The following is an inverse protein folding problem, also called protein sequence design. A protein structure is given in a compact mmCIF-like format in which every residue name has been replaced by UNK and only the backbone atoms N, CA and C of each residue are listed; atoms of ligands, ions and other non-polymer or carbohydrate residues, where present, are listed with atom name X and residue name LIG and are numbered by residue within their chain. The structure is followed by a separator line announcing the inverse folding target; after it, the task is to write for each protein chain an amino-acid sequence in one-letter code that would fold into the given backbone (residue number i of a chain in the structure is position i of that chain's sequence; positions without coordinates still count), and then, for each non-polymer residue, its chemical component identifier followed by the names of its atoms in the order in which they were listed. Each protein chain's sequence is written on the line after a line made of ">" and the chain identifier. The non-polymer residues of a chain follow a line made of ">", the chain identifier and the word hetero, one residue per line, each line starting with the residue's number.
data_IF_763442105425
#
_entry.id   IF_763442105425
#
_cell.length_a   1.000
_cell.length_b   1.000
_cell.length_c   1.000
_cell.angle_alpha   90.00
_cell.angle_beta   90.00
_cell.angle_gamma   90.00
#
_symmetry.space_group_name_H-M   'P 1'
#
loop_
_entity.id
_entity.type
_entity.pdbx_description
1 polymer ?
#
# COMPACT_ATOMS: atom_id res chain seq x y z
N UNK A 1 -9.07 28.81 -8.71
CA UNK A 1 -9.61 28.45 -7.46
C UNK A 1 -8.66 27.32 -7.41
N UNK A 2 -8.02 27.71 -7.01
CA UNK A 2 -6.59 26.21 -6.73
C UNK A 2 -6.40 25.73 -5.74
N UNK A 3 -7.17 24.82 -5.35
CA UNK A 3 -7.05 23.82 -4.01
C UNK A 3 -6.04 22.94 -4.42
N UNK A 4 -4.53 23.66 -4.18
CA UNK A 4 -3.48 22.52 -4.51
C UNK A 4 -3.62 21.68 -3.40
N UNK A 5 -3.54 20.65 -3.48
CA UNK A 5 -3.77 19.74 -2.80
C UNK A 5 -2.19 19.01 -1.91
N UNK A 6 -2.64 20.53 -0.92
CA UNK A 6 -0.62 20.15 -0.24
C UNK A 6 -0.99 18.86 -0.18
N UNK A 7 0.55 17.69 0.00
CA UNK A 7 0.72 16.74 0.18
C UNK A 7 1.14 16.49 1.85
N UNK A 8 0.19 16.55 2.81
CA UNK A 8 0.63 16.13 4.00
C UNK A 8 0.65 14.89 4.37
N UNK A 9 2.11 14.44 5.30
CA UNK A 9 2.06 13.15 5.62
C UNK A 9 1.08 11.95 5.74
N UNK A 10 -0.23 12.57 6.16
CA UNK A 10 -1.64 11.49 6.62
C UNK A 10 -2.04 11.33 5.79
N UNK A 11 -2.14 12.37 4.35
CA UNK A 11 -2.38 11.77 3.29
C UNK A 11 -1.97 11.17 2.39
N UNK A 12 -0.43 11.40 2.37
CA UNK A 12 0.77 10.42 1.41
C UNK A 12 0.42 9.11 1.86
N UNK A 13 1.14 8.66 3.22
CA UNK A 13 0.94 7.68 4.23
C UNK A 13 -0.57 6.71 3.89
N UNK A 14 -1.28 6.95 3.21
CA UNK A 14 -3.08 6.12 3.30
C UNK A 14 -3.21 6.34 2.19
N UNK A 15 -2.53 6.50 0.62
CA UNK A 15 -2.81 7.33 -0.18
C UNK A 15 -3.21 5.81 -1.29
N UNK A 16 -3.88 5.42 -2.07
CA UNK A 16 -4.26 4.54 -3.14
C UNK A 16 -4.28 5.38 -4.65
N UNK A 17 -3.39 4.42 -5.62
CA UNK A 17 -3.79 4.89 -7.09
C UNK A 17 -4.70 4.06 -7.44
N UNK A 18 -5.46 4.61 -8.45
CA UNK A 18 -6.45 3.86 -9.08
C UNK A 18 -6.08 2.06 -9.51
N UNK A 19 -5.07 2.27 -10.12
CA UNK A 19 -4.34 1.62 -10.62
C UNK A 19 -4.10 0.20 -9.61
N UNK A 20 -3.74 0.70 -8.64
CA UNK A 20 -3.26 0.03 -7.28
C UNK A 20 -4.67 -0.77 -6.94
N UNK A 21 -5.71 0.32 -6.34
CA UNK A 21 -6.91 -0.40 -5.94
C UNK A 21 -7.49 -1.09 -6.94
N UNK A 22 -8.06 -1.41 -8.26
CA UNK A 22 -8.02 -2.10 -9.12
C UNK A 22 -7.30 -3.43 -9.43
N UNK A 23 -6.12 -3.16 -8.91
CA UNK A 23 -5.22 -4.82 -8.84
C UNK A 23 -5.67 -5.33 -7.32
N UNK A 24 -6.08 -4.60 -6.40
CA UNK A 24 -6.37 -5.20 -5.06
C UNK A 24 -7.91 -5.59 -5.31
N UNK A 25 -8.82 -5.45 -6.22
CA UNK A 25 -10.21 -5.95 -6.20
C UNK A 25 -9.78 -6.73 -7.18
N UNK A 26 -9.24 -6.84 -8.65
CA UNK A 26 -8.95 -7.99 -9.15
C UNK A 26 -8.11 -8.94 -8.39
N UNK A 27 -7.31 -9.51 -7.08
CA UNK A 27 -7.04 -9.74 -6.83
C UNK A 27 -7.90 -10.47 -5.59
N UNK A 28 -8.79 -10.09 -4.42
CA UNK A 28 -10.16 -10.31 -4.22
C UNK A 28 -11.00 -11.46 -5.36
N UNK A 29 -11.43 -10.68 -6.67
CA UNK A 29 -11.63 -11.81 -7.08
C UNK A 29 -11.30 -13.37 -7.52
N UNK A 30 -10.22 -13.11 -7.66
CA UNK A 30 -9.33 -14.59 -8.36
C UNK A 30 -8.55 -14.72 -6.30
N UNK A 31 -9.73 -14.49 -5.51
CA UNK A 31 -9.03 -15.30 -4.53
C UNK A 31 -9.19 -16.88 -4.00
N UNK A 32 -8.45 -17.27 -3.45
CA UNK A 32 -8.07 -19.06 -2.78
C UNK A 32 -9.40 -19.45 -3.02
N UNK A 33 -10.47 -20.29 -2.83
CA UNK A 33 -12.07 -20.74 -2.63
C UNK A 33 -12.08 -20.76 -1.04
N UNK A 34 -11.01 -21.06 -0.20
CA UNK A 34 -10.35 -21.15 1.60
C UNK A 34 -10.72 -19.98 1.95
N UNK A 35 -10.38 -18.53 0.80
CA UNK A 35 -10.51 -17.63 1.62
C UNK A 35 -12.16 -17.06 1.91
N UNK A 36 -12.68 -17.10 2.89
CA UNK A 36 -14.05 -16.91 2.79
C UNK A 36 -14.60 -15.27 3.33
N UNK A 37 -13.47 -14.52 3.83
CA UNK A 37 -13.47 -13.25 4.35
C UNK A 37 -12.08 -13.05 4.95
N UNK A 38 -12.10 -11.54 4.57
CA UNK A 38 -10.74 -10.91 4.91
C UNK A 38 -10.48 -9.57 5.12
N UNK A 39 -10.11 -8.61 5.81
CA UNK A 39 -9.89 -7.48 5.74
C UNK A 39 -8.61 -7.18 5.08
N UNK A 40 -8.45 -5.71 4.08
CA UNK A 40 -7.14 -5.61 3.74
C UNK A 40 -7.51 -4.19 3.59
N UNK A 41 -5.61 -3.42 3.76
CA UNK A 41 -5.77 -2.13 4.33
C UNK A 41 -5.13 -1.84 2.50
N UNK A 42 -6.35 -1.25 1.48
CA UNK A 42 -5.86 0.00 0.11
C UNK A 42 -5.12 0.59 0.44
N UNK A 43 -3.71 0.47 0.66
CA UNK A 43 -2.93 1.33 0.16
C UNK A 43 -1.43 1.11 -0.94
N UNK A 44 -1.42 2.28 -1.63
CA UNK A 44 -0.15 1.73 -2.48
C UNK A 44 1.32 1.45 -1.80
N UNK A 45 2.00 1.16 -2.86
CA UNK A 45 3.39 1.15 -2.43
C UNK A 45 4.22 2.32 -1.62
N UNK A 46 3.17 3.04 -1.04
CA UNK A 46 4.02 4.14 -0.48
C UNK A 46 5.32 4.18 0.53
N UNK A 47 5.89 5.09 0.20
CA UNK A 47 7.39 5.01 1.07
C UNK A 47 7.46 4.72 2.57
N UNK A 48 6.18 5.32 3.04
CA UNK A 48 6.31 5.95 4.03
C UNK A 48 4.34 5.50 4.35
N UNK A 49 4.58 4.03 4.56
CA UNK A 49 2.69 3.61 5.01
C UNK A 49 2.64 3.25 6.35
N UNK A 50 1.48 4.22 6.43
CA UNK A 50 0.62 4.22 8.52
C UNK A 50 0.08 2.72 8.39
N UNK A 51 0.31 2.02 7.44
CA UNK A 51 -0.93 0.84 7.76
C UNK A 51 0.11 -0.64 6.91
N UNK A 52 0.00 -1.91 7.71
CA UNK A 52 0.30 -2.83 7.19
C UNK A 52 -0.96 -3.43 6.40
N UNK A 53 0.32 -4.24 5.17
CA UNK A 53 -0.28 -4.56 3.92
C UNK A 53 0.34 -6.31 3.77
N UNK A 54 1.02 -6.80 4.62
CA UNK A 54 1.73 -8.21 4.72
C UNK A 54 0.04 -9.32 4.14
N UNK A 55 -1.05 -9.09 5.11
CA UNK A 55 -1.97 -10.31 4.80
C UNK A 55 -2.56 -10.01 3.40
N UNK A 56 -2.73 -8.42 2.76
CA UNK A 56 -3.24 -8.53 1.49
C UNK A 56 -1.68 -8.96 0.66
N UNK A 57 -0.58 -8.96 0.77
CA UNK A 57 0.57 -9.95 0.12
C UNK A 57 0.35 -11.54 -0.01
N UNK A 58 -0.30 -11.77 1.05
CA UNK A 58 -0.14 -13.28 1.71
C UNK A 58 -1.20 -13.99 1.04
N UNK A 59 -2.70 -13.76 1.73
CA UNK A 59 -3.80 -13.92 1.32
C UNK A 59 -4.16 -13.53 -0.08
N UNK A 60 -3.75 -12.78 -1.09
CA UNK A 60 -3.94 -12.42 -2.08
C UNK A 60 -3.70 -12.30 -3.09
N UNK A 61 -1.93 -11.90 -2.94
CA UNK A 61 -1.04 -11.58 -3.39
C UNK A 61 -1.08 -10.63 -4.26
N UNK A 62 -1.27 -9.57 -3.20
CA UNK A 62 -1.67 -7.61 -3.57
C UNK A 62 0.41 -7.37 -3.91
N UNK A 63 0.09 -6.56 -4.88
CA UNK A 63 1.36 -6.56 -5.16
C UNK A 63 1.66 -4.66 -5.59
N UNK A 64 0.97 -3.97 -4.88
CA UNK A 64 0.96 -2.38 -5.01
C UNK A 64 2.31 -1.58 -5.96
N UNK A 65 2.31 -0.87 -6.87
CA UNK A 65 3.59 -0.26 -7.45
C UNK A 65 3.61 0.92 -7.36
N UNK A 66 2.24 2.03 -6.94
CA UNK A 66 2.56 3.35 -7.47
C UNK A 66 3.07 3.92 -5.83
N UNK A 67 3.58 5.01 -5.63
CA UNK A 67 4.22 5.66 -4.60
C UNK A 67 3.62 7.08 -4.83
N UNK A 68 3.03 7.18 -3.64
CA UNK A 68 2.10 8.95 -3.27
C UNK A 68 3.36 9.71 -3.02
N UNK A 69 4.37 9.61 -2.85
CA UNK A 69 6.08 10.54 -2.72
C UNK A 69 6.03 10.94 -3.61
N UNK A 70 6.42 9.94 -4.92
CA UNK A 70 6.85 10.19 -6.14
C UNK A 70 5.44 10.93 -7.14
N UNK A 71 4.41 10.20 -6.85
CA UNK A 71 3.24 10.89 -7.12
C UNK A 71 3.12 12.19 -7.43
N UNK A 72 3.22 12.83 -5.92
CA UNK A 72 2.38 14.24 -5.56
C UNK A 72 4.01 15.18 -5.49
N UNK A 73 5.06 14.60 -5.74
CA UNK A 73 6.30 15.28 -5.82
C UNK A 73 6.37 15.99 -4.62
N UNK A 74 6.07 15.22 -3.85
CA UNK A 74 6.69 15.11 -2.19
C UNK A 74 8.09 15.25 -2.10
N UNK A 75 8.46 16.18 -1.98
CA UNK A 75 10.29 16.64 -2.26
C UNK A 75 10.93 15.44 -1.08
N UNK A 76 11.00 14.63 -1.32
CA UNK A 76 11.89 13.53 -1.20
C UNK A 76 13.64 13.58 -1.75
N UNK A 77 14.40 14.22 -0.78
CA UNK A 77 15.87 13.88 -1.16
C UNK A 77 16.19 12.56 -1.95
N UNK A 78 16.06 11.94 -1.17
CA UNK A 78 16.54 10.42 -1.83
C UNK A 78 15.76 9.73 -2.45
N UNK A 79 15.78 9.19 -4.09
CA UNK A 79 14.63 8.60 -4.71
C UNK A 79 14.96 7.07 -4.69
N UNK A 80 16.49 6.55 -4.47
CA UNK A 80 16.18 5.23 -3.87
C UNK A 80 15.70 5.03 -2.49
N UNK A 81 15.55 3.55 -2.19
CA UNK A 81 14.56 3.30 -1.35
C UNK A 81 15.83 2.91 -0.51
N UNK A 82 16.49 3.52 0.22
CA UNK A 82 17.32 3.01 1.68
C UNK A 82 16.88 2.18 2.56
N UNK A 83 15.47 2.70 2.89
CA UNK A 83 14.56 1.44 3.24
C UNK A 83 13.82 1.02 2.97
N UNK A 84 13.83 -0.58 3.24
CA UNK A 84 13.21 -1.58 2.49
C UNK A 84 12.14 -2.28 3.80
N UNK A 85 11.12 -2.43 3.55
CA UNK A 85 10.04 -3.09 4.06
C UNK A 85 10.52 -4.38 4.93
N UNK A 86 11.19 -4.56 5.90
CA UNK A 86 11.36 -5.93 6.18
C UNK A 86 10.08 -6.92 6.47
N UNK A 87 10.17 -7.93 5.63
CA UNK A 87 9.52 -9.15 6.08
C UNK A 87 9.03 -9.36 7.49
N UNK A 88 7.75 -8.97 8.16
CA UNK A 88 7.05 -8.89 9.07
C UNK A 88 7.12 -10.44 9.15
N UNK A 89 8.23 -11.71 9.99
CA UNK A 89 8.55 -12.68 10.66
C UNK A 89 7.59 -12.76 11.41
N UNK A 90 6.48 -13.42 10.96
CA UNK A 90 5.08 -13.39 11.92
C UNK A 90 5.61 -13.96 13.30
N UNK A 91 5.46 -12.77 14.19
CA UNK A 91 5.66 -13.38 15.48
C UNK A 91 4.00 -14.17 16.29
N UNK A 92 4.20 -15.47 15.71
CA UNK A 92 3.11 -16.11 16.30
C UNK A 92 3.14 -16.02 17.64
N UNK A 93 2.11 -15.61 18.62
CA UNK A 93 2.15 -15.29 19.58
C UNK A 93 1.83 -16.78 20.01
N UNK A 94 2.00 -17.24 21.21
CA UNK A 94 1.93 -18.02 22.01
C UNK A 94 0.70 -18.88 22.11
#
# INVERSE_FOLDING_TARGET
>A
NSDSMEADGRRLSAWISERDMNQLLERCIEAPPDLMFAIFQGVSDNRFKRMDITNARELVGYAPKDDSFLFFGAGIQYRDRWYQEQPQTRRRAP
#
